data_IF_910570190380
#
_entry.id   IF_910570190380
#
_cell.length_a   1.000
_cell.length_b   1.000
_cell.length_c   1.000
_cell.angle_alpha   90.00
_cell.angle_beta   90.00
_cell.angle_gamma   90.00
#
_symmetry.space_group_name_H-M   'P 1'
#
loop_
_entity.id
_entity.type
_entity.pdbx_description
1 polymer ?
#
# COMPACT_ATOMS: atom_id res chain seq x y z
N UNK A 1 -1.50 -11.49 12.66
CA UNK A 1 -1.14 -11.88 11.40
C UNK A 1 -2.31 -11.47 11.01
N UNK A 2 -2.24 -10.64 9.93
CA UNK A 2 -3.40 -9.84 9.48
C UNK A 2 -3.29 -10.41 7.99
N UNK A 3 -2.26 -10.41 7.67
CA UNK A 3 -1.89 -10.65 6.12
C UNK A 3 -2.38 -11.56 5.27
N UNK A 4 -3.16 -12.58 6.38
CA UNK A 4 -4.09 -13.89 5.43
C UNK A 4 -5.48 -13.25 5.46
N UNK A 5 -5.93 -12.65 6.25
CA UNK A 5 -7.52 -12.21 6.16
C UNK A 5 -8.21 -11.84 4.72
N UNK A 6 -9.41 -11.59 4.40
CA UNK A 6 -9.63 -11.19 3.43
C UNK A 6 -9.67 -9.81 3.51
N UNK A 7 -9.37 -9.04 2.03
CA UNK A 7 -9.45 -7.47 2.08
C UNK A 7 -10.82 -7.23 2.59
N UNK A 8 -11.72 -6.07 3.03
CA UNK A 8 -12.87 -6.02 3.15
C UNK A 8 -13.38 -5.59 1.83
N UNK A 9 -14.60 -6.37 1.10
CA UNK A 9 -14.97 -6.16 -0.15
C UNK A 9 -15.86 -4.54 -0.28
N UNK A 10 -15.81 -3.34 0.56
CA UNK A 10 -15.58 -2.31 0.48
C UNK A 10 -14.91 -1.29 -0.12
N UNK A 11 -13.58 -1.58 0.15
CA UNK A 11 -11.75 -1.45 -0.83
C UNK A 11 -12.13 -1.09 -2.08
N UNK A 12 -12.30 0.10 -2.53
CA UNK A 12 -11.92 0.94 -3.57
C UNK A 12 -11.11 1.49 -4.45
N UNK A 13 -10.63 2.20 -5.41
CA UNK A 13 -9.41 2.56 -5.84
C UNK A 13 -8.23 1.21 -6.22
N UNK A 14 -7.03 2.02 -5.88
CA UNK A 14 -5.61 1.34 -6.33
C UNK A 14 -4.38 2.02 -5.72
N UNK A 15 -3.14 1.59 -5.91
CA UNK A 15 -2.51 1.71 -5.25
C UNK A 15 -1.66 2.91 -7.04
N UNK A 16 -1.37 4.18 -6.36
CA UNK A 16 -0.79 5.59 -7.11
C UNK A 16 0.02 5.57 -7.32
N UNK A 17 1.15 4.77 -6.65
CA UNK A 17 2.61 5.30 -6.27
C UNK A 17 2.63 6.16 -5.36
N UNK A 18 2.17 6.55 -4.37
CA UNK A 18 2.11 7.99 -3.24
C UNK A 18 3.58 7.37 -2.48
N UNK A 19 3.82 5.95 -2.50
CA UNK A 19 4.93 5.43 -1.59
C UNK A 19 4.28 5.73 -0.24
N UNK A 20 3.48 5.93 0.67
CA UNK A 20 3.04 6.54 1.55
C UNK A 20 2.93 5.06 2.49
N UNK A 21 2.12 4.29 2.25
CA UNK A 21 2.42 2.77 2.63
C UNK A 21 3.20 1.95 2.52
N UNK A 22 4.39 1.96 1.38
CA UNK A 22 5.64 1.30 1.80
C UNK A 22 6.78 2.55 2.80
N UNK A 23 6.39 2.69 3.38
CA UNK A 23 7.02 3.44 4.88
C UNK A 23 6.73 3.30 6.23
N UNK A 24 5.31 2.07 5.66
CA UNK A 24 4.98 1.33 7.09
C UNK A 24 5.54 0.16 7.69
N UNK A 25 5.64 0.16 8.82
CA UNK A 25 5.91 1.36 9.88
C UNK A 25 7.37 1.96 9.52
N UNK A 26 8.26 0.98 9.06
CA UNK A 26 9.31 1.34 8.49
C UNK A 26 9.46 1.62 7.24
N UNK A 27 10.43 2.39 6.57
CA UNK A 27 10.73 2.71 5.27
C UNK A 27 11.60 1.33 4.71
N UNK A 28 10.78 0.70 3.49
CA UNK A 28 10.63 -0.18 2.96
C UNK A 28 11.85 -0.15 1.91
N UNK A 29 13.31 -1.21 2.39
CA UNK A 29 14.42 -1.04 1.63
C UNK A 29 13.90 -1.03 0.05
N UNK A 30 12.95 -1.94 -0.04
CA UNK A 30 12.61 -1.92 -1.62
C UNK A 30 11.96 -1.03 -2.66
N UNK A 31 11.19 0.15 -1.60
CA UNK A 31 10.99 1.77 -1.81
C UNK A 31 12.12 2.52 -2.59
N UNK A 32 11.72 3.07 -3.69
CA UNK A 32 12.54 3.84 -4.80
C UNK A 32 11.92 5.11 -5.87
N UNK A 33 12.74 6.03 -6.21
CA UNK A 33 11.73 6.89 -6.61
C UNK A 33 12.16 7.49 -8.38
N UNK A 34 11.59 7.87 -9.13
CA UNK A 34 11.56 7.79 -10.24
C UNK A 34 12.14 9.37 -10.46
N UNK A 35 12.86 10.05 -11.61
CA UNK A 35 12.93 11.16 -11.56
C UNK A 35 11.80 12.50 -11.50
N UNK A 36 10.67 11.85 -11.81
CA UNK A 36 9.26 12.54 -11.75
C UNK A 36 9.08 12.49 -10.58
N UNK A 37 9.62 12.17 -9.37
CA UNK A 37 9.08 11.73 -7.77
C UNK A 37 8.05 10.82 -7.68
N UNK A 38 7.42 9.67 -8.47
CA UNK A 38 6.68 8.98 -8.57
C UNK A 38 7.31 7.91 -7.87
N UNK A 39 6.56 7.15 -6.93
CA UNK A 39 7.52 5.85 -6.21
C UNK A 39 7.61 4.40 -6.95
N UNK A 40 8.08 3.72 -6.47
CA UNK A 40 8.13 2.23 -7.14
C UNK A 40 8.56 1.33 -6.31
N UNK A 41 7.65 -0.06 -6.62
CA UNK A 41 8.87 -1.31 -6.00
C UNK A 41 10.13 -1.70 -6.67
N UNK A 42 10.77 -2.02 -6.16
CA UNK A 42 11.97 -2.97 -6.55
C UNK A 42 11.59 -4.33 -7.00
N UNK A 43 10.64 -4.99 -6.22
CA UNK A 43 10.27 -5.96 -6.03
C UNK A 43 8.84 -6.16 -6.13
N UNK A 44 7.99 -5.47 -6.73
CA UNK A 44 6.87 -5.64 -7.28
C UNK A 44 5.86 -6.84 -7.82
N UNK A 45 6.93 -7.94 -8.22
CA UNK A 45 6.54 -9.00 -8.38
C UNK A 45 6.22 -9.99 -7.57
N UNK A 46 6.91 -9.96 -6.80
CA UNK A 46 7.35 -10.53 -5.39
C UNK A 46 6.67 -10.12 -4.11
N UNK A 47 5.78 -8.89 -4.13
CA UNK A 47 5.58 -8.54 -3.12
C UNK A 47 4.95 -9.14 -2.04
N UNK A 48 5.17 -8.83 -0.55
CA UNK A 48 4.77 -9.15 0.66
C UNK A 48 3.12 -9.09 0.83
N UNK A 49 2.52 -10.35 0.95
CA UNK A 49 0.96 -10.44 0.99
C UNK A 49 0.58 -9.35 2.06
N UNK A 50 1.41 -8.50 3.05
CA UNK A 50 1.35 -7.07 3.52
C UNK A 50 0.62 -6.22 2.67
N UNK A 51 1.99 -5.65 1.73
CA UNK A 51 1.96 -4.83 0.92
C UNK A 51 0.67 -4.78 -0.34
N UNK A 52 0.56 -6.37 -0.87
CA UNK A 52 -0.76 -6.74 -1.61
C UNK A 52 -2.11 -6.14 -0.92
N UNK A 53 -2.47 -6.54 0.08
CA UNK A 53 -3.35 -5.98 0.62
C UNK A 53 -4.09 -4.88 1.57
N UNK A 54 -2.72 -4.10 1.60
CA UNK A 54 -2.80 -2.64 2.45
C UNK A 54 -3.30 -1.71 1.45
N UNK A 55 -4.46 -1.30 2.24
CA UNK A 55 -5.25 -0.95 3.39
C UNK A 55 -6.44 -2.72 3.08
N UNK A 56 -6.15 -3.56 4.45
CA UNK A 56 -7.54 -4.58 3.87
C UNK A 56 -8.48 -3.76 4.52
N UNK A 57 -8.67 -3.11 5.68
CA UNK A 57 -9.65 -2.87 6.29
C UNK A 57 -9.39 -1.44 6.25
N UNK A 58 -10.55 -0.37 6.50
CA UNK A 58 -10.77 1.26 6.65
C UNK A 58 -10.31 1.70 7.51
N UNK A 59 -10.61 0.61 8.95
CA UNK A 59 -9.98 1.16 10.39
C UNK A 59 -7.88 0.59 10.65
N UNK A 60 -7.57 0.10 9.28
CA UNK A 60 -6.32 -0.24 8.96
C UNK A 60 -5.43 1.32 8.16
N UNK A 61 -6.26 1.75 7.51
CA UNK A 61 -6.21 2.52 6.46
C UNK A 61 -5.51 3.74 7.47
N UNK A 62 -4.12 4.18 7.33
CA UNK A 62 -3.65 4.70 8.22
C UNK A 62 -3.20 6.06 7.33
N UNK A 63 -2.91 5.64 5.82
CA UNK A 63 -2.68 7.10 4.64
C UNK A 63 -3.60 7.48 3.70
N UNK A 64 -4.79 7.61 4.28
CA UNK A 64 -5.91 7.77 3.96
C UNK A 64 -5.79 9.20 3.03
N UNK A 65 -4.64 10.03 3.67
CA UNK A 65 -4.44 11.34 2.86
C UNK A 65 -3.76 11.42 1.83
N UNK A 66 -3.08 10.70 1.72
CA UNK A 66 -2.10 10.21 0.44
C UNK A 66 -2.18 8.81 -0.53
N UNK A 67 -3.14 8.20 -0.06
CA UNK A 67 -3.35 6.67 -1.04
C UNK A 67 -4.28 6.51 -1.78
N UNK A 68 -4.57 5.84 -2.63
CA UNK A 68 -5.34 5.83 -3.75
C UNK A 68 -6.62 4.79 -3.47
N UNK A 69 -6.48 4.29 -2.26
CA UNK A 69 -7.59 2.92 -1.73
C UNK A 69 -8.30 4.07 -1.38
N UNK A 70 -9.54 3.43 -0.96
CA UNK A 70 -10.69 4.71 -0.39
C UNK A 70 -11.76 3.32 0.01
N UNK A 71 -12.43 3.31 1.05
CA UNK A 71 -13.77 2.46 1.16
C UNK A 71 -15.04 3.13 1.36
N UNK A 72 -16.29 2.73 0.51
CA UNK A 72 -17.34 2.59 0.69
C UNK A 72 -18.36 1.54 0.70
#
# INVERSE_FOLDING_TARGET
>A
MTCMLPVSKRRTGQCISCGACCKLPNVCPFLRYKPDGTSYCTIYPIRPLNCRKYPRTESEFITQETCGHRFE
#
